data_IF_974865741771
#
_entry.id   IF_974865741771
#
_cell.length_a   1.000
_cell.length_b   1.000
_cell.length_c   1.000
_cell.angle_alpha   90.00
_cell.angle_beta   90.00
_cell.angle_gamma   90.00
#
_symmetry.space_group_name_H-M   'P 1'
#
loop_
_entity.id
_entity.type
_entity.pdbx_description
1 polymer ?
#
# COMPACT_ATOMS: atom_id res chain seq x y z
N UNK A 1 30.80 -5.33 -6.86
CA UNK A 1 29.42 -6.20 -5.76
C UNK A 1 28.57 -5.30 -5.68
N UNK A 2 27.26 -5.90 -6.02
CA UNK A 2 25.96 -5.18 -5.61
C UNK A 2 25.72 -5.20 -3.83
N UNK A 3 25.87 -3.99 -3.34
CA UNK A 3 25.52 -4.25 -2.09
C UNK A 3 24.22 -4.62 -1.14
N UNK A 4 24.01 -5.72 -0.63
CA UNK A 4 22.88 -6.47 -0.32
C UNK A 4 22.44 -5.99 0.91
N UNK A 5 21.16 -6.05 1.22
CA UNK A 5 20.25 -5.55 2.30
C UNK A 5 20.03 -6.72 3.31
N UNK A 6 20.50 -7.07 4.39
CA UNK A 6 20.36 -8.45 4.83
C UNK A 6 18.86 -8.35 5.66
N UNK A 7 17.68 -8.91 5.10
CA UNK A 7 16.20 -8.64 5.85
C UNK A 7 16.61 -9.56 7.11
N UNK A 8 17.15 -10.57 7.57
CA UNK A 8 17.01 -11.10 8.37
C UNK A 8 18.01 -10.26 9.75
N UNK A 9 18.07 -9.59 10.18
CA UNK A 9 18.38 -8.56 11.57
C UNK A 9 17.21 -8.01 12.09
N UNK A 10 18.01 -7.69 13.35
CA UNK A 10 17.20 -7.22 14.02
C UNK A 10 16.98 -5.50 14.26
N UNK A 11 16.29 -5.05 14.04
CA UNK A 11 16.24 -3.23 13.87
C UNK A 11 15.50 -2.50 14.90
N UNK A 12 15.93 -1.29 14.84
CA UNK A 12 15.26 0.13 15.91
C UNK A 12 14.29 0.53 14.55
N UNK A 13 13.71 1.27 15.00
CA UNK A 13 13.03 2.28 14.29
C UNK A 13 13.39 3.16 12.67
N UNK A 14 14.59 3.58 12.98
CA UNK A 14 15.12 4.17 12.07
C UNK A 14 15.85 2.92 10.86
N UNK A 15 16.25 2.23 11.78
CA UNK A 15 17.40 1.23 10.53
C UNK A 15 16.07 0.57 9.81
N UNK A 16 14.64 0.71 10.25
CA UNK A 16 13.56 -0.04 8.94
C UNK A 16 13.55 1.15 8.31
N UNK A 17 13.33 2.54 8.66
CA UNK A 17 13.17 3.29 7.62
C UNK A 17 14.22 3.68 6.39
N UNK A 18 15.30 3.40 6.93
CA UNK A 18 16.91 3.77 6.71
C UNK A 18 17.26 2.89 5.31
N UNK A 19 16.29 1.14 5.75
CA UNK A 19 16.59 0.51 4.94
C UNK A 19 15.35 0.14 3.50
N UNK A 20 14.25 0.93 4.36
CA UNK A 20 13.10 1.20 3.43
C UNK A 20 13.47 1.32 2.24
N UNK A 21 13.92 3.15 2.24
CA UNK A 21 14.70 3.79 1.16
C UNK A 21 16.12 3.26 0.56
N UNK A 22 16.79 2.63 1.31
CA UNK A 22 18.44 2.03 0.63
C UNK A 22 17.41 0.78 -0.74
N UNK A 23 16.46 -0.06 0.12
CA UNK A 23 16.00 -1.14 -1.00
C UNK A 23 15.28 -0.32 -1.89
N UNK A 24 14.40 0.78 -2.02
CA UNK A 24 14.12 1.00 -3.17
C UNK A 24 14.95 1.84 -3.90
N UNK A 25 16.05 2.48 -3.26
CA UNK A 25 16.99 3.38 -4.32
C UNK A 25 17.75 2.34 -4.77
N UNK A 26 18.59 0.56 -4.49
CA UNK A 26 19.37 -0.16 -4.93
C UNK A 26 18.57 -1.01 -6.07
N UNK A 27 17.18 -1.53 -5.87
CA UNK A 27 16.35 -2.36 -6.52
C UNK A 27 15.36 -1.57 -7.39
N UNK A 28 15.37 0.17 -7.37
CA UNK A 28 14.31 0.79 -8.39
C UNK A 28 13.54 0.09 -9.45
N UNK A 29 14.90 -0.12 -10.12
CA UNK A 29 14.22 -0.44 -11.57
C UNK A 29 14.15 -2.31 -11.62
N UNK A 30 14.53 -3.20 -11.13
CA UNK A 30 14.12 -4.24 -11.61
C UNK A 30 12.85 -4.54 -10.47
N UNK A 31 12.73 -3.63 -9.64
CA UNK A 31 11.33 -3.56 -8.69
C UNK A 31 10.26 -3.24 -9.58
N UNK A 32 10.83 -1.55 -10.23
CA UNK A 32 9.47 -1.23 -10.74
C UNK A 32 9.49 -1.93 -11.84
N UNK A 33 10.21 -2.62 -12.88
CA UNK A 33 9.68 -3.68 -13.52
C UNK A 33 8.86 -4.73 -13.29
N UNK A 34 9.05 -5.37 -12.36
CA UNK A 34 8.23 -6.24 -11.69
C UNK A 34 6.80 -5.80 -11.52
N UNK A 35 6.59 -4.67 -10.75
CA UNK A 35 5.43 -3.91 -10.95
C UNK A 35 4.72 -3.97 -11.72
N UNK A 36 5.46 -3.02 -13.34
CA UNK A 36 4.76 -2.90 -14.52
C UNK A 36 4.61 -4.69 -15.37
N UNK A 37 5.03 -5.54 -14.85
CA UNK A 37 4.55 -6.67 -15.48
C UNK A 37 3.26 -7.38 -14.82
N UNK A 38 3.07 -7.08 -13.38
CA UNK A 38 2.24 -7.88 -12.70
C UNK A 38 0.75 -6.91 -12.26
N UNK A 39 1.32 -5.76 -11.81
CA UNK A 39 0.50 -4.64 -10.89
C UNK A 39 -0.09 -3.58 -12.51
N UNK A 40 0.50 -3.43 -13.58
CA UNK A 40 -0.02 -2.68 -14.77
C UNK A 40 -1.57 -2.50 -14.83
N UNK A 41 -1.89 -4.21 -15.18
CA UNK A 41 -3.59 -4.15 -15.75
C UNK A 41 -4.63 -3.30 -14.57
N UNK A 42 -3.91 -4.09 -12.86
CA UNK A 42 -4.93 -3.57 -11.84
C UNK A 42 -4.44 -2.31 -11.79
N UNK A 43 -3.59 -1.38 -12.00
CA UNK A 43 -3.18 -0.22 -12.07
C UNK A 43 -4.36 0.61 -12.72
N UNK A 44 -4.20 0.38 -14.25
CA UNK A 44 -4.82 1.31 -14.67
C UNK A 44 -6.30 0.86 -14.83
N UNK A 45 -6.80 -0.07 -14.51
CA UNK A 45 -8.28 -0.21 -14.14
C UNK A 45 -8.59 0.53 -12.74
N UNK A 46 -7.95 0.63 -11.82
CA UNK A 46 -8.01 1.57 -10.36
C UNK A 46 -7.92 2.56 -11.29
N UNK A 47 -7.56 3.24 -11.76
CA UNK A 47 -7.17 4.61 -12.27
C UNK A 47 -8.66 5.36 -13.12
N UNK A 48 -8.81 4.06 -13.93
CA UNK A 48 -9.99 4.48 -14.84
C UNK A 48 -11.09 4.17 -13.67
N UNK A 49 -11.43 3.67 -12.63
CA UNK A 49 -12.83 3.55 -11.68
C UNK A 49 -12.50 4.82 -10.97
N UNK A 50 -10.97 5.43 -10.48
CA UNK A 50 -10.41 6.44 -10.09
C UNK A 50 -11.37 7.84 -10.87
N UNK A 51 -11.45 7.97 -12.27
CA UNK A 51 -11.35 9.04 -12.66
C UNK A 51 -12.99 8.90 -12.80
N UNK A 52 -13.52 7.72 -12.79
CA UNK A 52 -15.03 7.32 -13.15
C UNK A 52 -15.52 8.20 -12.20
N UNK A 53 -14.87 7.68 -10.99
CA UNK A 53 -15.96 8.19 -9.52
C UNK A 53 -15.45 9.15 -9.35
N UNK A 54 -14.10 10.22 -9.92
CA UNK A 54 -14.09 11.89 -9.35
C UNK A 54 -15.47 12.01 -10.49
N UNK A 55 -15.47 12.01 -11.71
CA UNK A 55 -16.36 12.42 -12.42
C UNK A 55 -17.94 12.32 -12.20
N UNK A 56 -18.19 11.91 -11.84
CA UNK A 56 -19.88 11.35 -11.26
C UNK A 56 -19.80 11.69 -9.68
N UNK A 57 -18.91 12.07 -9.07
CA UNK A 57 -18.61 12.48 -7.81
C UNK A 57 -18.71 13.84 -7.45
N UNK A 58 -18.37 14.80 -8.16
CA UNK A 58 -17.92 16.04 -8.97
C UNK A 58 -18.72 16.55 -9.48
N UNK A 59 -19.88 16.12 -10.14
CA UNK A 59 -21.26 16.49 -10.92
C UNK A 59 -21.49 17.41 -10.02
N UNK A 60 -21.78 18.80 -9.53
CA UNK A 60 -22.21 19.37 -9.04
C UNK A 60 -23.66 20.05 -9.61
N UNK A 61 -23.76 20.01 -10.89
CA UNK A 61 -24.93 20.33 -11.91
C UNK A 61 -25.70 19.57 -11.38
N UNK A 62 -25.61 17.95 -11.98
CA UNK A 62 -27.04 17.54 -11.34
C UNK A 62 -27.74 17.26 -10.41
N UNK A 63 -26.36 17.96 -9.00
CA UNK A 63 -27.12 18.13 -7.75
C UNK A 63 -27.77 19.13 -7.52
N UNK A 64 -27.67 20.39 -8.05
CA UNK A 64 -28.58 21.37 -7.57
C UNK A 64 -29.82 21.47 -8.85
N UNK A 65 -29.38 21.06 -10.37
CA UNK A 65 -30.77 20.87 -10.90
C UNK A 65 -32.12 19.54 -10.27
N UNK A 66 -31.51 19.23 -8.63
CA UNK A 66 -32.17 18.37 -7.89
C UNK A 66 -32.32 16.71 -8.32
N UNK A 67 -31.43 16.34 -9.72
CA UNK A 67 -31.06 15.17 -10.59
C UNK A 67 -29.87 14.64 -9.90
N UNK A 68 -30.15 14.32 -8.70
CA UNK A 68 -28.76 13.64 -7.92
C UNK A 68 -28.58 11.87 -8.17
N UNK A 69 -27.75 12.09 -8.81
CA UNK A 69 -27.52 10.81 -9.55
C UNK A 69 -26.95 9.52 -8.54
N UNK A 70 -27.42 9.59 -7.10
CA UNK A 70 -26.93 8.93 -6.30
C UNK A 70 -26.56 7.61 -6.87
N UNK A 71 -27.28 6.44 -7.71
CA UNK A 71 -27.00 4.97 -7.95
C UNK A 71 -25.60 5.25 -8.73
N UNK A 72 -25.54 6.09 -9.37
CA UNK A 72 -23.67 6.40 -10.01
C UNK A 72 -23.36 6.65 -9.61
N UNK A 73 -22.93 7.21 -8.45
CA UNK A 73 -22.06 7.67 -7.11
C UNK A 73 -21.68 6.21 -6.43
N UNK A 74 -23.01 5.25 -5.98
CA UNK A 74 -22.33 4.18 -5.23
C UNK A 74 -21.86 3.22 -5.69
N UNK A 75 -22.49 3.11 -7.55
CA UNK A 75 -21.84 2.29 -8.58
C UNK A 75 -20.21 2.20 -8.28
N UNK A 76 -20.23 3.26 -9.37
CA UNK A 76 -18.92 4.24 -9.11
C UNK A 76 -18.20 3.84 -7.74
N UNK A 77 -18.26 4.19 -6.65
CA UNK A 77 -17.94 3.81 -5.52
C UNK A 77 -17.18 2.27 -5.00
N UNK A 78 -18.46 1.57 -5.60
CA UNK A 78 -18.09 -0.01 -5.31
C UNK A 78 -17.23 -0.82 -5.97
N UNK A 79 -17.11 -0.02 -7.83
CA UNK A 79 -16.40 -0.29 -8.68
C UNK A 79 -14.77 -0.09 -8.11
N UNK A 80 -14.59 1.33 -7.95
CA UNK A 80 -13.58 1.57 -6.81
C UNK A 80 -12.75 0.81 -5.86
N UNK A 81 -13.54 0.40 -5.08
CA UNK A 81 -13.27 -0.04 -3.75
C UNK A 81 -12.79 -1.64 -4.21
N UNK A 82 -13.52 -2.58 -4.90
CA UNK A 82 -13.15 -3.51 -5.71
C UNK A 82 -11.82 -3.17 -6.37
N UNK A 83 -11.93 -2.49 -7.32
CA UNK A 83 -10.41 -2.44 -7.88
C UNK A 83 -9.63 -2.04 -7.31
N UNK A 84 -9.54 -1.12 -5.91
CA UNK A 84 -8.74 -0.75 -4.90
C UNK A 84 -7.92 -2.13 -4.11
N UNK A 85 -8.92 -3.00 -3.71
CA UNK A 85 -8.43 -4.06 -2.76
C UNK A 85 -7.85 -4.70 -4.01
N UNK A 86 -8.36 -5.08 -5.35
CA UNK A 86 -7.38 -6.15 -6.14
C UNK A 86 -5.89 -5.92 -6.43
N UNK A 87 -6.30 -4.19 -6.54
CA UNK A 87 -4.53 -3.67 -7.17
C UNK A 87 -4.21 -3.58 -5.81
N UNK A 88 -4.11 -3.16 -4.45
CA UNK A 88 -3.60 -3.49 -3.31
C UNK A 88 -2.70 -5.48 -3.02
N UNK A 89 -3.79 -6.29 -2.91
CA UNK A 89 -3.70 -7.59 -3.07
C UNK A 89 -2.42 -8.01 -4.28
N UNK A 90 -2.31 -7.22 -5.24
CA UNK A 90 -1.46 -7.55 -6.41
C UNK A 90 0.08 -6.62 -5.95
N UNK A 91 0.03 -5.85 -5.46
CA UNK A 91 1.09 -4.37 -5.14
C UNK A 91 1.56 -5.13 -4.08
N UNK A 92 1.22 -5.93 -2.98
CA UNK A 92 1.67 -6.33 -1.98
C UNK A 92 1.99 -7.65 -2.29
N UNK A 93 1.70 -8.40 -2.90
CA UNK A 93 1.96 -9.94 -3.48
C UNK A 93 3.40 -9.66 -4.46
N UNK A 94 3.17 -8.58 -5.74
CA UNK A 94 4.15 -8.52 -5.85
C UNK A 94 5.73 -7.95 -5.33
N UNK A 95 5.46 -7.41 -4.67
CA UNK A 95 7.01 -6.39 -3.43
C UNK A 95 6.97 -7.60 -2.74
N UNK A 96 5.99 -8.47 -1.94
CA UNK A 96 6.80 -9.20 -1.11
C UNK A 96 7.12 -10.59 -1.38
N UNK A 97 6.87 -11.21 -2.75
CA UNK A 97 7.48 -12.15 -3.41
C UNK A 97 8.81 -11.62 -3.97
N UNK A 98 8.99 -10.40 -4.12
CA UNK A 98 10.04 -9.96 -4.98
C UNK A 98 10.78 -9.79 -4.01
N UNK A 99 10.74 -9.39 -2.87
CA UNK A 99 11.72 -9.36 -1.66
C UNK A 99 12.05 -10.94 -0.96
N UNK A 100 11.14 -11.78 -1.04
CA UNK A 100 11.25 -12.85 -0.93
C UNK A 100 12.18 -13.93 -1.72
N UNK A 101 12.08 -13.67 -3.16
CA UNK A 101 13.11 -14.77 -4.06
C UNK A 101 14.19 -13.63 -3.79
N UNK A 102 14.22 -12.16 -3.47
CA UNK A 102 15.77 -11.42 -3.56
C UNK A 102 16.66 -12.11 -1.99
N UNK A 103 15.73 -12.88 -0.96
CA UNK A 103 16.66 -13.09 -0.17
C UNK A 103 17.23 -14.55 -0.38
N UNK A 104 16.38 -15.59 -1.16
CA UNK A 104 16.57 -16.10 -1.47
C UNK A 104 17.87 -16.93 -2.36
N UNK A 105 17.82 -15.84 -3.36
CA UNK A 105 18.64 -15.63 -4.70
C UNK A 105 19.96 -14.63 -4.54
N UNK A 106 20.43 -14.32 -3.10
CA UNK A 106 21.13 -13.68 -3.18
C UNK A 106 21.06 -12.10 -3.68
N UNK A 107 19.98 -11.47 -4.44
CA UNK A 107 19.84 -10.04 -4.60
C UNK A 107 19.43 -10.09 -6.43
N UNK A 108 19.11 -11.38 -6.91
CA UNK A 108 19.03 -11.55 -8.22
C UNK A 108 17.38 -12.47 -8.28
N UNK A 109 16.79 -11.19 -8.98
CA UNK A 109 15.38 -11.90 -9.10
C UNK A 109 14.74 -12.52 -10.43
N UNK A 110 14.51 -13.90 -10.96
CA UNK A 110 13.60 -13.94 -12.53
C UNK A 110 12.10 -13.45 -11.99
N UNK A 111 12.32 -12.52 -12.95
CA UNK A 111 10.68 -12.07 -13.22
C UNK A 111 10.15 -12.97 -13.77
N UNK A 112 10.06 -13.70 -14.08
CA UNK A 112 9.27 -15.52 -14.85
C UNK A 112 8.87 -16.03 -13.30
N UNK A 113 9.44 -16.31 -12.84
CA UNK A 113 9.53 -17.05 -11.49
C UNK A 113 8.60 -16.72 -10.78
N UNK A 114 8.81 -15.13 -10.09
CA UNK A 114 8.25 -13.92 -9.93
C UNK A 114 6.77 -13.92 -10.25
N UNK A 115 6.27 -13.51 -11.44
CA UNK A 115 5.03 -13.82 -12.58
C UNK A 115 3.97 -15.20 -11.16
N UNK A 116 5.09 -16.30 -11.62
CA UNK A 116 4.12 -17.56 -11.12
C UNK A 116 4.27 -17.08 -9.49
N UNK A 117 4.90 -16.73 -8.89
CA UNK A 117 4.49 -16.63 -7.44
C UNK A 117 3.66 -16.05 -7.30
N UNK A 118 3.64 -14.56 -7.56
CA UNK A 118 2.48 -13.50 -7.52
C UNK A 118 1.12 -13.58 -7.83
N UNK A 119 0.83 -14.79 -9.12
CA UNK A 119 -0.39 -15.67 -9.73
C UNK A 119 -0.78 -16.95 -8.51
N UNK A 120 0.48 -17.11 -7.61
CA UNK A 120 -0.68 -18.06 -6.95
C UNK A 120 -0.76 -17.73 -5.85
N UNK A 121 -0.38 -16.81 -5.13
CA UNK A 121 -0.92 -16.06 -3.88
C UNK A 121 -2.04 -14.97 -4.42
N UNK A 122 -2.26 -14.66 -5.48
CA UNK A 122 -2.88 -13.68 -5.89
C UNK A 122 -4.37 -13.56 -5.08
N UNK A 123 -4.69 -15.01 -5.23
CA UNK A 123 -6.07 -15.46 -4.86
C UNK A 123 -6.17 -15.21 -2.96
N UNK A 124 -5.13 -15.84 -2.61
CA UNK A 124 -4.94 -15.57 -0.95
C UNK A 124 -4.51 -14.22 -0.49
N UNK A 125 -4.03 -12.99 -1.48
CA UNK A 125 -3.69 -11.96 -1.00
C UNK A 125 -4.84 -11.03 -1.23
N UNK A 126 -5.44 -11.23 -2.60
CA UNK A 126 -6.74 -10.49 -2.67
C UNK A 126 -7.89 -10.64 -1.28
N UNK A 127 -7.92 -11.96 -1.29
CA UNK A 127 -8.86 -12.30 -0.54
C UNK A 127 -8.48 -11.83 0.95
N UNK A 128 -7.13 -11.32 1.13
CA UNK A 128 -6.91 -10.96 2.37
C UNK A 128 -7.13 -9.41 2.71
N UNK A 129 -7.04 -9.27 1.62
CA UNK A 129 -7.15 -7.16 1.16
C UNK A 129 -8.36 -6.54 1.67
N UNK A 130 -9.57 -8.02 0.26
CA UNK A 130 -10.54 -7.10 1.12
C UNK A 130 -11.14 -7.77 2.20
N UNK A 131 -10.83 -8.76 3.26
CA UNK A 131 -10.79 -9.56 4.32
C UNK A 131 -10.35 -8.36 4.94
N UNK A 132 -9.56 -7.81 5.13
CA UNK A 132 -8.59 -6.62 6.02
C UNK A 132 -9.52 -5.37 6.20
N UNK A 133 -10.37 -4.93 4.76
CA UNK A 133 -10.73 -3.56 4.25
C UNK A 133 -12.02 -3.95 5.43
N UNK A 134 -12.50 -5.17 5.66
CA UNK A 134 -13.97 -5.25 5.78
C UNK A 134 -14.05 -5.46 7.60
N UNK A 135 -12.51 -5.90 7.70
CA UNK A 135 -12.26 -6.04 9.99
C UNK A 135 -12.22 -4.72 10.01
N UNK A 136 -11.19 -3.98 9.40
CA UNK A 136 -11.00 -2.55 9.79
C UNK A 136 -12.35 -1.55 9.29
N UNK A 137 -12.84 -1.71 8.50
CA UNK A 137 -14.70 -1.34 8.65
C UNK A 137 -15.26 -1.04 9.93
N UNK A 138 -15.31 -2.61 10.43
CA UNK A 138 -16.52 -2.36 11.62
C UNK A 138 -15.69 -2.50 12.56
N UNK A 139 -14.18 -2.46 12.77
CA UNK A 139 -13.28 -1.98 13.77
C UNK A 139 -13.23 -0.63 13.86
N UNK A 140 -13.50 0.23 13.22
CA UNK A 140 -13.62 1.85 13.13
C UNK A 140 -15.22 2.11 13.15
N UNK A 141 -15.86 1.27 12.74
CA UNK A 141 -17.61 1.47 12.93
C UNK A 141 -17.80 1.19 14.38
N UNK A 142 -17.10 0.56 15.38
CA UNK A 142 -17.21 0.42 16.89
C UNK A 142 -16.43 1.15 17.34
N UNK A 143 -15.45 1.98 17.43
CA UNK A 143 -14.44 2.49 17.88
C UNK A 143 -13.26 2.93 16.97
N UNK A 144 -12.90 4.30 17.32
CA UNK A 144 -11.01 4.13 16.89
C UNK A 144 -10.24 3.44 17.21
N UNK A 145 -10.49 3.42 18.26
CA UNK A 145 -9.45 2.44 19.42
C UNK A 145 -9.21 0.68 18.88
N UNK A 146 -10.35 0.36 18.85
CA UNK A 146 -10.44 -0.87 17.75
C UNK A 146 -9.63 -1.01 16.84
N UNK A 147 -9.71 -0.46 15.78
CA UNK A 147 -9.74 0.08 14.58
C UNK A 147 -8.14 -0.22 14.51
N UNK A 148 -7.63 0.92 15.29
CA UNK A 148 -6.15 1.20 15.11
C UNK A 148 -5.64 -0.13 15.82
N UNK A 149 -5.75 -0.95 17.13
CA UNK A 149 -5.90 -2.20 17.50
C UNK A 149 -5.21 -3.43 16.43
N UNK A 150 -6.31 -3.58 15.52
CA UNK A 150 -6.39 -4.76 14.24
C UNK A 150 -5.31 -4.57 13.29
N UNK A 151 -5.37 -2.44 13.35
CA UNK A 151 -4.74 -2.94 11.50
C UNK A 151 -3.15 -3.43 11.51
N UNK A 152 -2.66 -3.06 13.50
CA UNK A 152 -1.29 -3.37 13.08
C UNK A 152 -0.69 -4.66 12.83
N UNK A 153 -0.91 -5.97 13.93
CA UNK A 153 -1.18 -7.01 13.02
C UNK A 153 -1.79 -7.22 12.20
N UNK A 154 -2.73 -6.77 10.99
CA UNK A 154 -3.26 -7.25 9.87
C UNK A 154 -2.29 -6.64 8.60
N UNK A 155 -1.63 -5.65 9.21
CA UNK A 155 -0.40 -5.33 8.03
C UNK A 155 0.55 -5.63 7.94
N UNK A 156 0.77 -6.58 9.12
CA UNK A 156 1.93 -7.88 8.86
C UNK A 156 1.54 -9.37 7.82
N UNK A 157 0.01 -9.43 7.67
CA UNK A 157 -0.83 -10.74 7.04
C UNK A 157 -0.01 -10.90 6.08
N UNK A 158 -0.02 -10.00 5.12
CA UNK A 158 0.26 -9.74 4.00
C UNK A 158 1.97 -10.18 4.01
N UNK A 159 2.79 -9.96 4.65
CA UNK A 159 4.01 -10.98 4.78
C UNK A 159 4.17 -12.17 5.41
N UNK A 160 3.34 -12.44 6.31
CA UNK A 160 2.74 -14.00 7.06
C UNK A 160 2.49 -14.81 5.74
N UNK A 161 1.66 -14.76 5.07
CA UNK A 161 1.10 -15.22 4.24
C UNK A 161 2.38 -15.44 2.97
N UNK A 162 3.29 -14.45 2.63
CA UNK A 162 4.38 -14.93 1.43
C UNK A 162 5.25 -16.05 1.94
N UNK A 163 5.91 -15.22 3.25
CA UNK A 163 7.14 -15.61 3.97
C UNK A 163 6.94 -16.75 4.65
N UNK A 164 5.80 -17.31 5.24
CA UNK A 164 5.68 -18.09 5.99
C UNK A 164 4.82 -19.79 5.17
N UNK A 165 4.05 -19.18 4.11
CA UNK A 165 3.22 -19.91 3.07
C UNK A 165 2.12 -20.35 3.96
N UNK A 166 0.96 -19.04 4.68
CA UNK A 166 -0.17 -19.46 5.48
C UNK A 166 -1.00 -19.37 4.89
N UNK A 167 -2.10 -20.00 5.14
CA UNK A 167 -3.19 -19.62 4.66
C UNK A 167 -3.94 -18.34 4.97
N UNK A 168 -5.25 -17.83 4.43
CA UNK A 168 -5.51 -16.01 5.26
C UNK A 168 -5.79 -16.28 6.75
N UNK A 169 -6.68 -16.62 7.06
CA UNK A 169 -7.01 -16.71 8.44
C UNK A 169 -6.10 -17.02 9.47
N UNK A 170 -5.24 -18.32 9.08
CA UNK A 170 -4.07 -18.72 10.02
C UNK A 170 -3.00 -17.05 10.09
N UNK A 171 -2.45 -16.81 8.65
CA UNK A 171 -1.58 -15.46 8.75
C UNK A 171 -2.28 -14.27 9.50
N UNK A 172 -3.64 -13.92 9.52
CA UNK A 172 -4.03 -13.03 10.70
C UNK A 172 -4.05 -13.71 11.75
N UNK A 173 -4.16 -14.95 11.87
CA UNK A 173 -3.85 -15.46 13.57
C UNK A 173 -2.68 -15.28 13.77
N UNK A 174 -1.48 -15.68 13.08
CA UNK A 174 -0.11 -15.78 13.35
C UNK A 174 0.34 -14.03 13.55
N UNK A 175 -0.22 -13.18 12.72
CA UNK A 175 0.26 -11.85 13.03
C UNK A 175 -0.25 -10.97 14.16
N UNK A 176 -1.18 -11.36 14.98
CA UNK A 176 -1.62 -11.09 16.37
C UNK A 176 -0.53 -11.64 17.27
N UNK A 177 -0.01 -13.33 17.05
CA UNK A 177 0.92 -13.24 18.08
C UNK A 177 2.10 -12.95 17.90
N UNK A 178 2.76 -12.59 16.61
CA UNK A 178 4.14 -12.29 16.14
C UNK A 178 4.33 -10.74 16.98
N UNK A 179 2.92 -9.81 16.66
CA UNK A 179 3.32 -8.47 17.42
C UNK A 179 3.02 -8.54 18.67
N UNK A 180 2.45 -10.06 19.63
CA UNK A 180 2.59 -10.02 21.22
C UNK A 180 4.11 -9.65 21.80
N UNK A 181 3.89 -8.56 22.70
CA UNK A 181 5.12 -8.05 23.61
C UNK A 181 5.56 -6.73 22.79
N UNK A 182 5.47 -6.56 21.46
CA UNK A 182 6.47 -5.83 20.51
C UNK A 182 5.45 -4.80 20.26
N UNK A 183 3.78 -4.80 20.05
CA UNK A 183 2.58 -4.07 19.53
C UNK A 183 3.06 -2.32 19.68
N UNK A 184 3.58 -1.94 20.42
CA UNK A 184 3.56 -0.65 20.51
C UNK A 184 4.42 0.11 19.60
N UNK A 185 5.73 -0.86 19.96
CA UNK A 185 7.37 -0.83 18.77
C UNK A 185 6.32 -0.40 17.52
N UNK A 186 6.10 -2.15 17.15
CA UNK A 186 5.23 -1.70 15.82
C UNK A 186 4.49 -1.11 14.88
N UNK A 187 3.72 -0.37 16.44
CA UNK A 187 2.17 0.43 16.07
C UNK A 187 3.19 2.01 15.47
N UNK A 188 4.31 1.89 16.91
CA UNK A 188 5.23 2.98 16.57
C UNK A 188 5.91 3.77 15.05
N UNK A 189 6.44 2.26 15.11
CA UNK A 189 7.15 2.45 13.20
C UNK A 189 6.21 2.35 12.29
N UNK A 190 5.21 1.72 12.29
CA UNK A 190 4.19 1.79 11.25
C UNK A 190 3.69 3.06 11.01
N UNK A 191 3.52 4.15 12.02
CA UNK A 191 3.08 5.43 12.31
C UNK A 191 3.97 5.79 11.67
N UNK A 192 5.27 6.25 12.56
CA UNK A 192 6.39 7.09 11.43
C UNK A 192 6.10 6.68 10.03
N UNK A 193 6.47 5.58 9.85
CA UNK A 193 6.46 5.52 8.32
C UNK A 193 5.15 6.08 7.09
N UNK A 194 4.41 5.64 7.88
CA UNK A 194 2.73 6.21 7.51
C UNK A 194 2.61 7.46 7.68
N UNK A 195 3.38 8.08 8.66
CA UNK A 195 3.37 9.87 8.50
C UNK A 195 4.19 10.23 7.38
N UNK A 196 5.46 10.12 7.32
CA UNK A 196 6.72 9.80 5.66
C UNK A 196 5.88 9.93 4.75
N UNK A 197 4.95 8.70 4.65
CA UNK A 197 4.09 8.80 3.25
C UNK A 197 3.17 9.66 2.98
N UNK A 198 2.08 9.74 4.47
CA UNK A 198 1.09 10.93 4.02
C UNK A 198 1.72 12.39 3.59
N UNK A 199 3.11 12.61 4.62
CA UNK A 199 4.02 13.75 3.71
C UNK A 199 4.26 13.89 2.29
N UNK A 200 4.75 12.73 1.73
CA UNK A 200 5.01 12.69 0.50
C UNK A 200 3.76 12.90 -0.05
N UNK A 201 2.55 12.21 0.10
CA UNK A 201 1.52 12.26 -0.59
C UNK A 201 0.85 13.83 -0.91
N UNK A 202 0.94 14.42 0.28
CA UNK A 202 0.51 16.14 0.95
C UNK A 202 1.03 16.96 -0.26
N UNK A 203 2.59 16.55 -0.54
CA UNK A 203 3.72 17.36 -1.60
C UNK A 203 3.37 17.24 -2.75
N UNK A 204 2.74 15.97 -3.47
CA UNK A 204 2.01 15.37 -4.59
C UNK A 204 0.73 16.11 -5.38
N UNK A 205 -0.14 15.70 -3.81
CA UNK A 205 -1.82 16.94 -4.22
C UNK A 205 -1.15 18.29 -3.89
N UNK A 206 -0.35 18.57 -3.90
CA UNK A 206 -0.17 20.25 -4.40
C UNK A 206 -0.40 20.99 -5.38
N UNK A 207 -0.31 20.29 -6.45
CA UNK A 207 -0.74 21.15 -7.77
C UNK A 207 -1.81 21.10 -8.13
N UNK A 208 -2.88 20.23 -7.40
CA UNK A 208 -4.12 19.99 -7.30
C UNK A 208 -4.83 20.93 -6.42
N UNK A 209 -4.53 20.95 -5.81
CA UNK A 209 -4.57 21.94 -4.40
C UNK A 209 -4.44 23.55 -4.84
N UNK A 210 -3.67 23.63 -5.46
CA UNK A 210 -2.98 25.11 -6.22
C UNK A 210 -4.37 25.38 -6.87
N UNK A 211 -4.70 24.49 -7.87
CA UNK A 211 -5.33 24.65 -9.20
C UNK A 211 -6.90 24.69 -8.32
N UNK A 212 -7.29 24.11 -7.39
CA UNK A 212 -8.66 24.14 -6.92
C UNK A 212 -8.70 25.85 -6.10
N UNK A 213 -7.95 26.05 -5.25
CA UNK A 213 -7.83 27.30 -4.95
C UNK A 213 -7.95 28.50 -5.83
N UNK A 214 -6.89 28.62 -7.06
CA UNK A 214 -6.93 29.51 -7.95
C UNK A 214 -8.40 29.46 -8.53
N UNK A 215 -8.46 28.38 -8.78
CA UNK A 215 -10.20 28.49 -9.74
C UNK A 215 -11.07 28.68 -8.78
N UNK A 216 -11.20 28.37 -7.61
CA UNK A 216 -12.42 28.96 -6.51
C UNK A 216 -11.97 30.31 -5.83
N UNK A 217 -11.29 31.07 -5.78
CA UNK A 217 -10.43 32.39 -5.72
C UNK A 217 -11.13 33.21 -6.68
N UNK A 218 -10.88 32.65 -8.15
CA UNK A 218 -10.95 33.39 -9.70
C UNK A 218 -12.43 33.46 -9.98
N UNK A 219 -13.24 32.96 -9.35
CA UNK A 219 -14.27 33.15 -9.89
C UNK A 219 -15.30 34.20 -8.80
N UNK A 220 -15.36 35.16 -9.46
CA UNK A 220 -15.48 36.44 -9.23
C UNK A 220 -16.70 37.07 -8.89
N UNK A 221 -17.93 36.28 -8.82
CA UNK A 221 -19.00 36.36 -8.54
C UNK A 221 -19.71 35.78 -7.49
N UNK A 222 -20.70 36.05 -6.38
CA UNK A 222 -21.06 34.90 -5.39
C UNK A 222 -20.89 33.96 -5.88
N UNK A 223 -20.62 33.36 -4.66
CA UNK A 223 -20.74 31.43 -4.51
C UNK A 223 -22.29 30.99 -5.25
N UNK A 224 -22.55 31.08 -6.32
CA UNK A 224 -23.39 30.36 -7.45
C UNK A 224 -22.83 29.04 -7.30
N UNK A 225 -24.19 28.17 -7.69
CA UNK A 225 -23.88 26.94 -8.00
C UNK A 225 -23.16 26.33 -9.58
N UNK A 226 -23.62 27.67 -10.50
CA UNK A 226 -22.59 27.78 -11.24
C UNK A 226 -21.47 27.96 -11.91
N UNK A 227 -21.19 28.19 -10.44
CA UNK A 227 -19.58 29.05 -10.17
C UNK A 227 -18.63 27.73 -10.03
N UNK A 228 -19.31 26.78 -9.30
CA UNK A 228 -18.77 25.67 -8.48
C UNK A 228 -18.41 24.28 -9.49
N UNK A 229 -19.39 24.26 -10.67
CA UNK A 229 -19.04 23.29 -11.36
C UNK A 229 -17.45 23.86 -12.43
N UNK A 230 -17.44 24.97 -12.83
CA UNK A 230 -16.39 25.58 -13.23
C UNK A 230 -15.21 25.33 -12.47
N UNK A 231 -14.76 24.98 -11.43
CA UNK A 231 -13.88 24.68 -10.36
C UNK A 231 -13.61 23.21 -10.85
N UNK A 232 -14.63 22.06 -11.13
CA UNK A 232 -14.17 20.66 -11.02
C UNK A 232 -14.22 20.65 -12.77
N UNK A 233 -13.62 21.35 -12.81
CA UNK A 233 -13.75 20.74 -15.00
C UNK A 233 -12.44 19.75 -15.05
N UNK A 234 -11.98 19.87 -16.73
CA UNK A 234 -11.13 18.14 -16.67
C UNK A 234 -10.01 18.30 -16.44
N UNK A 235 -9.36 19.18 -16.36
CA UNK A 235 -8.27 20.02 -15.76
C UNK A 235 -8.10 19.26 -14.18
N UNK A 236 -9.30 19.52 -13.14
CA UNK A 236 -9.16 19.48 -12.09
C UNK A 236 -8.90 17.58 -12.25
N UNK A 237 -9.95 17.07 -13.06
CA UNK A 237 -10.15 15.65 -12.92
C UNK A 237 -9.04 15.26 -13.83
N UNK A 238 -8.52 15.64 -14.16
CA UNK A 238 -7.16 14.71 -14.55
C UNK A 238 -5.60 15.13 -13.44
N UNK A 239 -5.50 16.04 -13.11
CA UNK A 239 -5.03 16.32 -12.32
C UNK A 239 -5.28 15.81 -10.80
N UNK A 240 -6.50 15.34 -10.41
CA UNK A 240 -6.99 14.62 -9.46
C UNK A 240 -6.70 13.16 -9.67
N UNK A 241 -6.63 12.91 -11.18
CA UNK A 241 -6.43 11.24 -11.43
C UNK A 241 -4.92 11.03 -11.18
N UNK A 242 -4.15 11.94 -11.95
CA UNK A 242 -2.74 12.30 -11.76
C UNK A 242 -2.08 11.88 -10.29
N UNK A 243 -2.91 12.80 -9.48
CA UNK A 243 -2.46 12.70 -8.22
C UNK A 243 -2.61 11.46 -7.12
N UNK A 244 -3.73 10.42 -7.63
CA UNK A 244 -4.17 9.96 -6.66
C UNK A 244 -3.35 8.41 -7.45
N UNK A 245 -2.44 8.58 -8.40
CA UNK A 245 -2.07 7.49 -9.74
C UNK A 245 -0.86 7.53 -8.81
N UNK A 246 -0.45 8.83 -8.44
CA UNK A 246 1.25 8.97 -7.74
C UNK A 246 1.05 7.93 -6.33
N UNK A 247 -0.02 8.62 -5.14
CA UNK A 247 -0.17 8.05 -4.39
C UNK A 247 0.00 6.19 -4.03
N UNK A 248 -1.16 5.64 -4.85
CA UNK A 248 -1.05 4.72 -5.43
C UNK A 248 0.29 3.81 -5.45
N UNK A 249 1.13 4.45 -6.41
CA UNK A 249 2.26 3.99 -6.43
C UNK A 249 3.43 3.97 -5.23
N UNK A 250 3.16 5.27 -4.27
CA UNK A 250 3.98 5.37 -3.15
C UNK A 250 3.32 4.53 -2.01
N UNK A 251 2.39 3.64 -2.30
CA UNK A 251 1.57 2.66 -1.21
C UNK A 251 2.69 1.49 -1.33
N UNK A 252 3.58 1.17 -2.73
CA UNK A 252 4.66 0.38 -2.29
C UNK A 252 5.75 0.30 -1.45
N UNK A 253 6.12 1.41 -1.22
CA UNK A 253 7.24 1.94 0.23
C UNK A 253 6.80 1.32 1.07
N UNK A 254 5.67 1.51 1.26
CA UNK A 254 5.04 1.02 2.87
C UNK A 254 5.05 -0.84 2.71
N UNK A 255 4.28 -1.27 1.56
CA UNK A 255 4.81 -2.72 1.61
C UNK A 255 6.36 -3.24 1.93
N UNK A 256 7.06 -2.57 1.79
CA UNK A 256 8.34 -2.76 1.60
C UNK A 256 9.29 -2.61 3.15
N UNK A 257 8.35 -1.53 4.04
CA UNK A 257 8.49 -1.35 5.12
C UNK A 257 8.16 -2.67 5.94
N UNK A 258 6.95 -3.16 5.46
CA UNK A 258 6.02 -4.18 5.86
C UNK A 258 6.88 -5.38 6.20
N UNK A 259 7.77 -5.62 5.26
CA UNK A 259 8.33 -6.58 5.08
C UNK A 259 9.40 -6.54 6.16
N UNK A 260 10.55 -5.25 6.06
CA UNK A 260 11.54 -4.95 7.48
C UNK A 260 10.95 -5.36 8.77
N UNK A 261 9.61 -4.76 8.84
CA UNK A 261 8.70 -4.51 10.25
C UNK A 261 8.96 -6.21 10.44
N UNK A 262 8.08 -6.99 9.54
CA UNK A 262 8.05 -8.84 9.80
C UNK A 262 9.31 -9.20 9.72
N UNK A 263 10.25 -9.09 9.43
CA UNK A 263 11.73 -9.97 9.41
C UNK A 263 12.17 -9.24 10.85
N UNK A 264 12.45 -7.83 11.38
CA UNK A 264 12.44 -7.52 12.76
C UNK A 264 12.13 -8.38 13.96
N UNK A 265 10.53 -8.45 13.78
CA UNK A 265 9.46 -9.26 14.76
C UNK A 265 9.93 -10.83 14.90
N UNK A 266 10.03 -11.26 13.26
CA UNK A 266 10.85 -12.80 13.37
C UNK A 266 12.14 -12.77 14.09
N UNK A 267 13.12 -11.85 14.17
CA UNK A 267 14.02 -12.21 14.37
C UNK A 267 14.18 -12.22 16.35
N UNK A 268 13.40 -11.12 16.59
CA UNK A 268 13.22 -11.08 17.69
C UNK A 268 12.50 -12.69 18.56
N UNK A 269 11.82 -13.16 17.91
CA UNK A 269 11.42 -14.50 17.75
C UNK A 269 11.84 -15.68 17.98
N UNK A 270 12.52 -15.95 16.24
CA UNK A 270 13.51 -17.08 16.26
C UNK A 270 14.82 -16.90 15.83
N UNK A 271 15.06 -15.63 16.12
CA UNK A 271 16.87 -15.51 15.78
C UNK A 271 17.31 -16.04 14.29
N UNK A 272 16.77 -16.72 13.26
CA UNK A 272 16.93 -17.10 12.14
C UNK A 272 17.60 -16.84 11.37
N UNK A 273 17.90 -15.22 11.91
CA UNK A 273 19.14 -14.94 10.48
C UNK A 273 20.74 -14.97 11.74
N UNK A 274 20.59 -14.84 13.02
CA UNK A 274 21.63 -15.00 13.56
C UNK A 274 22.38 -16.34 13.56
N UNK A 275 21.47 -17.63 13.42
CA UNK A 275 21.61 -18.96 13.63
C UNK A 275 22.20 -19.04 12.24
N UNK A 276 21.42 -18.56 11.51
CA UNK A 276 22.45 -18.27 9.74
C UNK A 276 23.98 -17.98 9.31
N UNK A 277 24.05 -16.81 10.66
CA UNK A 277 25.53 -16.11 10.99
C UNK A 277 26.64 -17.77 11.22
N UNK A 278 26.18 -17.61 11.78
CA UNK A 278 27.02 -18.56 13.10
C UNK A 278 27.20 -20.00 11.96
N UNK A 279 26.37 -20.50 11.58
CA UNK A 279 26.05 -21.98 10.74
C UNK A 279 27.40 -21.71 9.29
N UNK A 280 27.18 -19.76 9.29
CA UNK A 280 28.22 -19.86 7.75
C UNK A 280 29.63 -19.92 8.25
N UNK A 281 30.30 -18.96 9.53
CA UNK A 281 30.84 -18.98 10.14
C UNK A 281 31.57 -20.25 10.38
N UNK A 282 31.08 -21.32 10.69
CA UNK A 282 31.18 -22.81 10.93
C UNK A 282 31.95 -23.36 9.78
N UNK A 283 30.83 -23.06 8.73
CA UNK A 283 31.21 -23.91 7.41
C UNK A 283 32.78 -23.46 6.51
N UNK A 284 33.08 -21.63 7.44
CA UNK A 284 34.19 -21.55 6.79
C UNK A 284 35.60 -22.07 7.46
N UNK A 285 35.91 -22.80 8.11
CA UNK A 285 36.98 -23.73 8.82
C UNK A 285 36.95 -24.87 8.85
#
# INVERSE_FOLDING_TARGET
>A
MKELIQFKRQRELGDVLSDTFKFLRLEYKPLFKALLQNAAVPFVILIVFSAYYTSVATDFTNILEGSFNASGVFISLIGLVIALFFYYGVLYGTILNYIKLYIENEGIVDQTLLKQQVRADLGRLTGLSFLSGLMLLIGFMMCILPGVYISVPLSLSFAVIVFKNKSVIDAIAYSFSLVKGEWWMTFATILVVGLLLYVANVVFSLPLIIYSLVKAFSSTEQLSPANLSGVFDWVYISLNVATTAIQYILAGIFAIAIALIYFNLNEKINQTGTFETIDSIGSDI
#
